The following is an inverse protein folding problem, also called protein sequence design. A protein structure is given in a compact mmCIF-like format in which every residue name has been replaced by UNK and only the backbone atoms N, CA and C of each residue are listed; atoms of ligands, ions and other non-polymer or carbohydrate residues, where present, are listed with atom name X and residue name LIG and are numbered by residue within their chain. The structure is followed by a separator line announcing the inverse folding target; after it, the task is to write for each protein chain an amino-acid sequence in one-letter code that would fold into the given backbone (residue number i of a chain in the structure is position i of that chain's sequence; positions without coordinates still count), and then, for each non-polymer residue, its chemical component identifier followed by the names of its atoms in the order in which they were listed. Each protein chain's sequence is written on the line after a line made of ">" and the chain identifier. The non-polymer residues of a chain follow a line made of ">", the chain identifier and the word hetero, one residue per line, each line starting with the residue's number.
data_IF_831670228281
#
_entry.id   IF_831670228281
#
_cell.length_a   1.000
_cell.length_b   1.000
_cell.length_c   1.000
_cell.angle_alpha   90.00
_cell.angle_beta   90.00
_cell.angle_gamma   90.00
#
_symmetry.space_group_name_H-M   'P 1'
#
loop_
_entity.id
_entity.type
_entity.pdbx_description
1 polymer ?
#
# COMPACT_ATOMS: atom_id res chain seq x y z
N UNK A 1 3.73 0.49 14.89
CA UNK A 1 3.06 1.64 13.84
C UNK A 1 2.88 2.99 14.74
N UNK A 2 3.76 3.98 15.40
CA UNK A 2 2.82 4.91 16.22
C UNK A 2 2.38 5.74 15.26
N UNK A 3 2.69 6.23 13.94
CA UNK A 3 2.35 7.08 13.29
C UNK A 3 0.45 6.62 12.89
N UNK A 4 0.22 5.34 12.52
CA UNK A 4 -0.80 5.02 12.33
C UNK A 4 -1.56 5.07 13.73
N UNK A 5 -1.03 4.59 14.99
CA UNK A 5 -1.38 4.80 15.96
C UNK A 5 -2.13 5.86 17.06
N UNK A 6 -0.84 6.63 16.75
CA UNK A 6 -1.43 8.54 16.57
C UNK A 6 -2.73 8.81 15.79
N UNK A 7 -2.43 8.43 14.50
CA UNK A 7 -4.05 8.84 13.59
C UNK A 7 -4.72 8.20 14.19
N UNK A 8 -4.76 6.93 14.43
CA UNK A 8 -6.10 6.31 15.35
C UNK A 8 -6.61 7.07 16.83
N UNK A 9 -5.61 7.36 17.66
CA UNK A 9 -5.79 8.23 18.64
C UNK A 9 -6.42 9.56 18.66
N UNK A 10 -5.76 10.10 17.60
CA UNK A 10 -6.39 11.25 17.03
C UNK A 10 -8.05 11.30 16.56
N UNK A 11 -8.17 10.32 15.54
CA UNK A 11 -9.48 9.80 15.25
C UNK A 11 -10.22 9.53 16.47
N UNK A 12 -10.06 8.89 17.68
CA UNK A 12 -10.98 8.34 18.18
C UNK A 12 -10.93 9.27 19.38
N UNK A 13 -10.00 10.44 19.73
CA UNK A 13 -9.98 11.57 20.52
C UNK A 13 -11.04 12.26 19.82
N UNK A 14 -11.13 12.70 18.92
CA UNK A 14 -12.02 13.56 17.78
C UNK A 14 -13.65 12.70 18.24
N UNK A 15 -13.49 11.83 17.92
CA UNK A 15 -14.62 10.88 18.15
C UNK A 15 -15.53 11.00 20.00
N UNK A 16 -14.47 10.46 20.66
CA UNK A 16 -14.80 11.04 22.25
C UNK A 16 -15.22 12.39 22.02
N UNK A 17 -14.84 13.20 21.75
CA UNK A 17 -15.38 14.87 21.78
C UNK A 17 -16.37 15.12 20.87
N UNK A 18 -17.19 14.22 20.53
CA UNK A 18 -18.31 14.76 19.34
C UNK A 18 -17.92 15.57 18.37
N UNK A 19 -16.87 15.31 17.59
CA UNK A 19 -16.60 16.37 16.72
C UNK A 19 -17.02 15.73 15.18
N UNK A 20 -17.77 16.80 14.41
CA UNK A 20 -17.79 16.36 12.89
C UNK A 20 -17.00 16.30 12.02
N UNK A 21 -16.98 14.85 11.51
CA UNK A 21 -16.02 14.53 10.50
C UNK A 21 -15.17 13.36 10.92
N UNK A 22 -16.05 12.51 11.89
CA UNK A 22 -15.27 11.10 12.14
C UNK A 22 -15.60 9.97 10.77
N UNK A 23 -15.00 9.29 10.97
CA UNK A 23 -15.21 7.99 9.92
C UNK A 23 -16.06 7.25 9.96
N UNK A 24 -17.19 7.55 9.39
CA UNK A 24 -18.79 6.75 9.55
C UNK A 24 -18.62 5.33 9.30
N UNK A 25 -18.14 5.27 8.62
CA UNK A 25 -17.45 4.00 7.40
C UNK A 25 -16.08 3.86 7.58
N UNK A 26 -15.41 2.16 7.06
CA UNK A 26 -14.54 2.17 6.68
C UNK A 26 -14.98 1.29 5.34
N UNK A 27 -14.47 2.06 4.15
CA UNK A 27 -14.30 1.26 2.74
C UNK A 27 -13.14 0.74 2.14
N UNK A 28 -13.29 -0.24 1.96
CA UNK A 28 -11.59 -1.27 1.47
C UNK A 28 -11.73 -1.60 0.01
N UNK A 29 -11.70 -0.69 -0.56
CA UNK A 29 -11.91 -1.23 -2.06
C UNK A 29 -10.96 -2.76 -2.52
N UNK A 30 -12.22 -3.71 -2.28
CA UNK A 30 -11.84 -4.76 -2.53
C UNK A 30 -13.23 -5.03 -3.59
N UNK A 31 -12.72 -6.56 -4.03
CA UNK A 31 -13.85 -6.88 -5.23
C UNK A 31 -14.38 -8.34 -4.68
N UNK A 32 -15.88 -8.55 -3.91
CA UNK A 32 -16.48 -7.20 -3.66
C UNK A 32 -15.93 -6.27 -2.62
N UNK A 33 -16.50 -5.33 -2.91
CA UNK A 33 -16.08 -3.91 -1.97
C UNK A 33 -16.29 -4.39 -1.02
N UNK A 34 -16.13 -3.86 0.55
CA UNK A 34 -16.52 -4.34 1.52
C UNK A 34 -16.44 -2.95 2.63
N UNK A 35 -17.52 -2.44 3.10
CA UNK A 35 -17.66 -1.38 4.12
C UNK A 35 -17.99 -2.00 5.37
N UNK A 36 -17.79 -1.63 6.17
CA UNK A 36 -18.01 -1.13 7.58
C UNK A 36 -18.63 0.08 8.38
N UNK A 37 -19.68 0.06 8.57
CA UNK A 37 -20.27 1.03 9.59
C UNK A 37 -20.03 0.74 11.18
N UNK A 38 -20.35 1.77 11.41
CA UNK A 38 -20.54 1.85 12.98
C UNK A 38 -22.14 1.34 13.26
N UNK A 39 -22.24 0.40 14.46
CA UNK A 39 -23.49 -0.02 15.01
C UNK A 39 -24.22 1.23 15.83
N UNK A 40 -23.36 2.07 16.03
CA UNK A 40 -23.97 3.03 16.89
C UNK A 40 -24.72 4.60 15.93
N UNK A 41 -24.25 4.36 14.74
CA UNK A 41 -25.35 5.57 14.17
C UNK A 41 -26.93 5.27 13.96
N UNK A 42 -27.59 6.44 14.15
CA UNK A 42 -28.81 6.69 13.83
C UNK A 42 -29.14 6.19 12.66
N UNK A 43 -30.51 5.50 12.15
CA UNK A 43 -31.06 5.39 11.05
C UNK A 43 -30.75 6.55 9.60
N UNK A 44 -31.46 7.40 10.07
CA UNK A 44 -30.63 8.47 9.14
C UNK A 44 -29.28 8.50 8.49
N UNK A 45 -28.39 8.67 9.50
CA UNK A 45 -27.04 8.42 9.60
C UNK A 45 -26.89 7.21 8.70
N UNK A 46 -27.31 6.26 9.03
CA UNK A 46 -26.93 5.16 8.02
C UNK A 46 -26.79 4.67 7.08
N UNK A 47 -28.11 5.30 6.67
CA UNK A 47 -29.16 5.85 4.90
C UNK A 47 -28.01 6.31 4.65
N UNK A 48 -27.56 7.67 5.12
CA UNK A 48 -26.61 8.80 4.29
C UNK A 48 -25.18 7.94 4.03
N UNK A 49 -24.79 7.14 4.66
CA UNK A 49 -23.62 6.40 4.94
C UNK A 49 -23.21 5.65 4.09
N UNK A 50 -24.75 4.57 3.40
CA UNK A 50 -25.20 3.36 2.60
C UNK A 50 -24.88 3.92 1.56
N UNK A 51 -25.75 5.19 1.08
CA UNK A 51 -25.77 5.91 -0.26
C UNK A 51 -24.04 6.30 -0.72
N UNK A 52 -23.50 7.22 0.78
CA UNK A 52 -21.90 7.86 0.59
C UNK A 52 -21.32 6.82 -0.14
N UNK A 53 -20.91 6.11 0.94
CA UNK A 53 -19.71 4.50 1.30
C UNK A 53 -20.14 3.66 0.23
N UNK A 54 -21.22 3.09 0.21
CA UNK A 54 -21.73 2.09 -0.42
C UNK A 54 -21.99 1.79 -1.41
N UNK A 55 -22.92 2.97 -2.15
CA UNK A 55 -22.70 3.13 -3.49
C UNK A 55 -21.88 4.28 -4.07
N UNK A 56 -21.96 5.79 -3.53
CA UNK A 56 -20.69 6.59 -3.92
C UNK A 56 -19.49 6.07 -4.00
N UNK A 57 -18.69 5.70 -2.99
CA UNK A 57 -17.02 5.42 -3.25
C UNK A 57 -16.91 4.33 -3.91
N UNK A 58 -18.12 3.48 -3.74
CA UNK A 58 -17.83 2.01 -4.64
C UNK A 58 -18.25 2.12 -5.97
N UNK A 59 -19.08 2.98 -6.52
CA UNK A 59 -19.21 2.84 -7.62
C UNK A 59 -18.14 4.03 -8.42
N UNK A 60 -17.42 4.76 -7.71
CA UNK A 60 -16.34 5.43 -8.14
C UNK A 60 -15.54 4.50 -8.15
N UNK A 61 -14.76 4.04 -7.20
CA UNK A 61 -13.73 2.59 -7.40
C UNK A 61 -13.94 1.67 -8.51
N UNK A 62 -15.04 1.11 -8.98
CA UNK A 62 -15.34 0.34 -9.98
C UNK A 62 -15.14 1.03 -11.13
N UNK A 63 -15.65 2.17 -11.34
CA UNK A 63 -15.18 2.91 -12.65
C UNK A 63 -14.41 3.94 -12.84
N UNK A 64 -14.07 4.24 -12.30
CA UNK A 64 -12.33 5.07 -12.14
C UNK A 64 -11.37 4.23 -12.79
N UNK A 65 -10.56 4.73 -13.93
CA UNK A 65 -9.60 4.25 -14.91
C UNK A 65 -8.55 4.26 -14.16
N UNK A 66 -7.90 4.78 -13.14
CA UNK A 66 -7.13 4.97 -11.98
C UNK A 66 -7.19 3.50 -11.28
N UNK A 67 -8.12 3.31 -10.57
CA UNK A 67 -8.53 2.20 -10.05
C UNK A 67 -8.53 0.95 -10.87
N UNK A 68 -9.13 1.13 -12.11
CA UNK A 68 -8.74 -0.21 -12.94
C UNK A 68 -7.56 -0.75 -13.17
N UNK A 69 -6.93 0.07 -13.83
CA UNK A 69 -5.67 0.38 -13.85
C UNK A 69 -4.44 -0.25 -13.22
N UNK A 70 -4.44 0.83 -11.33
CA UNK A 70 -2.94 0.85 -11.05
C UNK A 70 -3.44 -0.33 -9.87
N UNK A 71 -4.38 -0.65 -9.55
CA UNK A 71 -5.33 -1.51 -8.87
C UNK A 71 -5.28 -3.24 -8.84
N UNK A 72 -5.63 -4.35 -8.04
CA UNK A 72 -6.02 -5.51 -8.33
C UNK A 72 -6.63 -5.81 -6.90
N UNK A 73 -7.97 -5.21 -6.68
CA UNK A 73 -9.09 -5.13 -5.92
C UNK A 73 -9.49 -6.97 -5.78
N UNK A 74 -9.15 -8.07 -6.36
CA UNK A 74 -9.44 -8.90 -6.33
C UNK A 74 -8.41 -10.01 -5.45
N UNK A 75 -7.45 -9.32 -5.29
CA UNK A 75 -6.08 -9.99 -4.47
C UNK A 75 -5.60 -9.11 -3.72
N UNK A 76 -6.21 -8.10 -3.05
CA UNK A 76 -5.49 -7.08 -2.38
C UNK A 76 -5.98 -7.63 -0.68
N UNK A 77 -6.87 -8.44 -0.27
CA UNK A 77 -7.61 -8.85 0.63
C UNK A 77 -6.32 -10.28 1.24
N UNK A 78 -6.43 -10.97 0.08
CA UNK A 78 -5.40 -12.32 0.54
C UNK A 78 -3.60 -11.49 0.79
N UNK A 79 -3.37 -10.15 0.16
CA UNK A 79 -2.18 -9.82 -0.09
C UNK A 79 -1.72 -9.17 1.37
N UNK A 80 -3.21 -8.34 2.00
CA UNK A 80 -2.70 -7.57 3.22
C UNK A 80 -2.66 -8.65 4.72
N UNK A 81 -3.43 -9.72 4.16
CA UNK A 81 -3.75 -10.57 5.26
C UNK A 81 -1.95 -11.53 5.19
N UNK A 82 -1.08 -11.70 4.06
CA UNK A 82 -0.32 -12.34 3.78
C UNK A 82 0.78 -11.15 3.97
N UNK A 83 0.75 -9.64 4.12
CA UNK A 83 1.61 -8.86 4.62
C UNK A 83 1.67 -8.75 6.14
N UNK A 84 0.57 -9.06 6.69
CA UNK A 84 0.09 -8.93 8.16
C UNK A 84 0.73 -9.96 9.04
N UNK A 85 0.51 -11.59 7.94
CA UNK A 85 1.39 -12.67 8.84
C UNK A 85 2.69 -12.45 8.80
N UNK A 86 3.41 -11.81 8.07
CA UNK A 86 4.99 -11.98 7.60
C UNK A 86 5.39 -10.79 8.30
N UNK A 87 5.03 -9.98 8.55
CA UNK A 87 4.91 -8.67 9.76
C UNK A 87 5.25 -9.43 10.88
N UNK A 88 4.01 -10.02 11.57
CA UNK A 88 3.94 -10.81 12.51
C UNK A 88 5.52 -11.65 12.97
N UNK A 89 5.15 -12.54 11.82
CA UNK A 89 6.37 -13.55 11.73
C UNK A 89 7.84 -12.99 12.24
N UNK A 90 8.10 -11.58 11.60
CA UNK A 90 9.28 -10.60 11.62
C UNK A 90 9.18 -10.46 12.94
N UNK A 91 8.09 -9.68 13.47
CA UNK A 91 8.47 -9.17 14.92
C UNK A 91 9.25 -10.33 16.25
N UNK A 92 8.55 -11.48 15.58
CA UNK A 92 8.69 -12.81 16.45
C UNK A 92 9.66 -13.58 16.50
N UNK A 93 10.76 -13.14 15.15
CA UNK A 93 11.97 -13.46 15.10
C UNK A 93 13.33 -12.35 15.00
N UNK A 94 12.85 -11.29 14.79
CA UNK A 94 13.95 -10.16 15.13
C UNK A 94 13.64 -9.10 15.82
N UNK A 95 12.10 -8.98 16.71
CA UNK A 95 12.27 -8.04 17.65
C UNK A 95 11.36 -6.85 17.14
N UNK A 96 10.25 -6.73 17.71
CA UNK A 96 9.48 -5.28 17.10
C UNK A 96 10.06 -4.36 17.47
N UNK A 97 11.34 -3.81 17.34
CA UNK A 97 11.64 -2.18 17.67
C UNK A 97 12.66 -2.50 16.07
N UNK A 98 12.88 -3.69 15.82
CA UNK A 98 13.83 -3.82 14.61
C UNK A 98 13.16 -3.41 13.21
N UNK A 99 11.91 -4.47 13.82
CA UNK A 99 10.73 -4.37 12.74
C UNK A 99 10.50 -3.02 12.51
N UNK A 100 10.14 -2.47 13.47
CA UNK A 100 9.07 -0.79 13.47
C UNK A 100 9.94 0.51 13.10
N UNK A 101 11.48 0.26 13.29
CA UNK A 101 12.59 0.89 12.92
C UNK A 101 12.56 1.24 11.41
N UNK A 102 12.63 -0.41 10.44
CA UNK A 102 12.50 -0.70 9.26
C UNK A 102 11.35 0.18 8.59
N UNK A 103 9.99 -0.40 9.30
CA UNK A 103 9.04 -0.08 9.00
C UNK A 103 8.66 1.65 8.64
N UNK A 104 8.96 2.29 9.74
CA UNK A 104 8.88 3.32 9.94
C UNK A 104 10.07 4.51 8.64
N UNK A 105 11.08 3.68 8.58
CA UNK A 105 11.89 4.08 7.55
C UNK A 105 11.14 4.25 6.16
N UNK A 106 10.48 3.08 5.67
CA UNK A 106 10.01 2.68 4.73
C UNK A 106 9.00 3.22 4.69
N UNK A 107 7.78 3.74 5.50
CA UNK A 107 6.60 4.87 5.54
C UNK A 107 7.74 6.53 5.11
N UNK A 108 8.72 6.55 5.61
CA UNK A 108 8.89 8.36 5.31
C UNK A 108 8.98 8.00 3.62
N UNK A 109 9.46 7.02 3.51
CA UNK A 109 9.95 7.05 1.89
C UNK A 109 8.54 6.50 0.86
N UNK A 110 7.37 6.45 1.51
CA UNK A 110 6.49 5.40 1.04
C UNK A 110 5.66 6.38 -0.33
N UNK A 111 5.64 7.89 -0.22
CA UNK A 111 5.35 8.93 -1.36
C UNK A 111 6.11 8.63 -2.41
N UNK A 112 7.44 8.69 -2.15
CA UNK A 112 8.49 8.34 -3.33
C UNK A 112 8.38 6.55 -3.91
N UNK A 113 7.56 5.59 -3.02
CA UNK A 113 7.75 4.41 -3.60
C UNK A 113 6.74 3.94 -4.52
N UNK A 114 6.21 4.73 -5.32
CA UNK A 114 5.34 4.67 -6.29
C UNK A 114 6.24 4.72 -8.05
N UNK A 115 5.41 3.96 -8.87
CA UNK A 115 5.95 4.05 -10.16
C UNK A 115 4.17 4.79 -10.97
N UNK A 116 4.95 6.07 -11.17
CA UNK A 116 3.57 6.92 -11.76
C UNK A 116 3.55 7.09 -13.55
N UNK A 117 4.61 6.42 -14.09
CA UNK A 117 4.27 6.23 -15.29
C UNK A 117 4.59 4.81 -16.07
N UNK A 118 5.31 4.37 -15.28
CA UNK A 118 5.43 2.95 -15.24
C UNK A 118 4.15 1.85 -15.34
N UNK A 119 3.64 1.08 -15.95
CA UNK A 119 2.79 0.17 -15.30
C UNK A 119 2.96 -1.30 -14.96
N UNK A 120 2.91 -1.57 -13.81
CA UNK A 120 3.06 -2.72 -13.46
C UNK A 120 1.92 -3.98 -14.19
N UNK A 121 2.72 -5.05 -14.79
CA UNK A 121 1.76 -6.20 -15.14
C UNK A 121 0.88 -7.06 -14.04
N UNK A 122 -0.34 -7.50 -14.45
CA UNK A 122 -0.76 -8.42 -13.17
C UNK A 122 -0.45 -9.41 -12.71
N UNK A 123 0.57 -9.93 -11.98
CA UNK A 123 0.86 -10.97 -12.08
C UNK A 123 0.19 -11.99 -10.43
N UNK A 124 0.04 -13.30 -10.50
CA UNK A 124 -0.77 -13.98 -9.76
C UNK A 124 0.29 -13.93 -8.69
N UNK A 125 -0.57 -14.18 -7.03
CA UNK A 125 0.07 -14.53 -5.85
C UNK A 125 0.73 -15.74 -5.82
N UNK A 126 0.51 -16.66 -6.56
CA UNK A 126 1.32 -18.40 -6.95
C UNK A 126 2.72 -17.95 -7.29
N UNK A 127 2.22 -17.26 -8.64
CA UNK A 127 3.74 -16.96 -9.07
C UNK A 127 4.91 -15.89 -8.56
N UNK A 128 3.86 -14.94 -7.87
CA UNK A 128 4.84 -14.21 -7.07
C UNK A 128 5.38 -15.03 -5.97
N UNK A 129 4.89 -15.90 -5.16
CA UNK A 129 5.08 -17.01 -4.24
C UNK A 129 6.75 -17.71 -4.53
N UNK A 130 6.27 -18.01 -5.71
CA UNK A 130 7.39 -18.85 -6.68
C UNK A 130 8.28 -18.13 -7.21
N UNK A 131 8.28 -16.54 -7.81
CA UNK A 131 9.10 -16.12 -7.60
C UNK A 131 10.09 -15.05 -6.45
N UNK A 132 9.81 -15.25 -5.43
CA UNK A 132 9.69 -14.80 -4.32
C UNK A 132 11.11 -15.99 -3.69
N UNK A 133 11.05 -17.54 -3.43
CA UNK A 133 11.97 -18.65 -3.61
C UNK A 133 12.78 -18.34 -4.58
N UNK A 134 12.50 -18.15 -5.87
CA UNK A 134 13.69 -17.64 -7.12
C UNK A 134 14.33 -17.04 -6.74
N UNK A 135 13.67 -15.52 -6.18
CA UNK A 135 14.50 -14.45 -5.78
C UNK A 135 15.65 -14.64 -4.41
N UNK A 136 15.47 -15.70 -4.02
CA UNK A 136 15.91 -15.38 -2.65
C UNK A 136 17.20 -16.82 -2.97
N UNK A 137 16.64 -17.77 -3.62
CA UNK A 137 18.42 -18.59 -4.26
C UNK A 137 19.23 -17.78 -5.21
N UNK A 138 18.24 -16.42 -6.10
CA UNK A 138 19.36 -15.82 -6.75
C UNK A 138 20.01 -15.03 -6.32
N UNK A 139 19.63 -14.43 -4.70
CA UNK A 139 20.29 -13.17 -3.47
C UNK A 139 21.19 -13.70 -2.72
N UNK A 140 20.59 -15.15 -2.91
CA UNK A 140 22.10 -16.09 -1.92
C UNK A 140 23.35 -16.12 -2.90
N UNK A 141 22.98 -16.66 -4.88
CA UNK A 141 24.18 -16.25 -5.46
C UNK A 141 25.25 -15.28 -5.82
N UNK A 142 24.39 -13.88 -5.46
CA UNK A 142 24.95 -12.60 -5.47
C UNK A 142 25.77 -12.57 -4.43
N UNK A 143 25.48 -12.81 -3.33
CA UNK A 143 25.95 -12.60 -2.18
C UNK A 143 27.36 -12.98 -2.03
N UNK A 144 27.17 -14.44 -2.61
CA UNK A 144 28.74 -15.42 -2.97
C UNK A 144 29.18 -14.61 -3.82
N UNK A 145 29.50 -14.13 -4.59
CA UNK A 145 30.11 -13.50 -5.54
C UNK A 145 30.79 -12.05 -5.60
N UNK A 146 30.07 -11.23 -4.21
CA UNK A 146 30.46 -9.65 -3.58
C UNK A 146 31.81 -10.04 -2.99
N UNK A 147 31.91 -11.43 -2.10
CA UNK A 147 32.49 -11.75 -1.31
C UNK A 147 33.98 -12.99 -1.83
N UNK A 148 33.75 -12.78 -3.43
CA UNK A 148 34.65 -14.01 -3.72
C UNK A 148 35.92 -13.01 -4.67
N UNK A 149 36.17 -11.88 -3.91
CA UNK A 149 37.69 -11.16 -4.29
C UNK A 149 38.78 -11.88 -3.81
N UNK A 150 39.09 -12.78 -4.36
CA UNK A 150 40.28 -13.10 -4.72
C UNK A 150 41.35 -12.36 -5.03
N UNK A 151 42.55 -11.65 -4.70
CA UNK A 151 42.91 -10.61 -5.73
C UNK A 151 43.72 -10.44 -6.86
N UNK A 152 42.98 -10.66 -7.75
CA UNK A 152 44.05 -10.65 -9.20
C UNK A 152 44.51 -8.92 -9.21
N UNK A 153 46.05 -9.35 -9.59
CA UNK A 153 46.63 -8.02 -9.71
C UNK A 153 45.59 -7.24 -10.80
N UNK A 154 46.00 -5.63 -10.36
CA UNK A 154 45.32 -4.94 -11.00
C UNK A 154 46.00 -4.44 -12.09
N UNK A 155 45.04 -4.62 -13.59
CA UNK A 155 45.77 -3.73 -14.60
C UNK A 155 44.63 -2.15 -14.26
N UNK A 156 44.84 -0.96 -14.21
CA UNK A 156 44.51 -0.02 -14.10
C UNK A 156 43.61 0.27 -15.40
N UNK A 157 42.02 -0.41 -15.27
CA UNK A 157 41.07 0.27 -16.10
C UNK A 157 40.85 1.56 -15.99
N UNK A 158 40.13 2.56 -16.76
CA UNK A 158 40.20 4.25 -16.33
C UNK A 158 38.91 3.67 -15.60
N UNK A 159 38.26 4.35 -14.56
CA UNK A 159 37.61 4.51 -13.79
C UNK A 159 36.37 5.45 -13.98
N UNK A 160 35.82 4.73 -15.26
CA UNK A 160 34.98 5.19 -15.98
C UNK A 160 33.57 5.20 -14.89
N UNK A 161 32.71 5.82 -14.12
CA UNK A 161 32.30 6.13 -12.86
C UNK A 161 30.73 5.27 -13.60
N UNK A 162 30.56 4.67 -14.19
CA UNK A 162 29.34 4.01 -14.75
C UNK A 162 28.01 4.49 -13.48
N UNK A 163 26.92 5.40 -14.60
CA UNK A 163 26.30 5.59 -13.77
C UNK A 163 25.11 4.85 -13.43
N UNK A 164 24.98 4.90 -11.62
CA UNK A 164 24.58 3.44 -11.26
C UNK A 164 22.88 4.64 -10.64
N UNK A 165 21.90 3.95 -10.57
CA UNK A 165 21.11 3.05 -11.55
C UNK A 165 21.81 3.40 -13.07
N UNK A 166 21.98 2.66 -14.29
CA UNK A 166 21.76 2.99 -15.61
C UNK A 166 20.34 3.58 -16.39
N UNK A 167 19.27 3.37 -15.50
CA UNK A 167 17.97 3.95 -15.91
C UNK A 167 17.85 4.82 -14.57
N UNK A 168 17.21 6.08 -14.79
CA UNK A 168 16.78 6.31 -13.12
C UNK A 168 15.36 6.24 -12.77
N UNK A 169 15.08 5.86 -11.57
CA UNK A 169 14.23 4.79 -10.81
C UNK A 169 13.55 6.01 -10.33
N UNK A 170 12.68 6.00 -10.93
CA UNK A 170 11.25 6.84 -9.64
C UNK A 170 10.85 6.58 -8.19
N UNK A 171 10.45 4.82 -8.55
CA UNK A 171 10.25 4.07 -7.39
C UNK A 171 11.79 3.93 -6.30
N UNK A 172 11.33 4.84 -5.66
CA UNK A 172 12.93 4.31 -4.38
C UNK A 172 12.91 3.62 -3.26
N UNK A 173 11.77 2.77 -2.88
CA UNK A 173 11.27 1.81 -2.66
C UNK A 173 12.04 0.61 -3.82
N UNK A 174 11.84 -0.12 -4.39
CA UNK A 174 11.58 -0.44 -5.98
C UNK A 174 13.55 -0.25 -6.08
N UNK A 175 13.78 0.97 -5.59
CA UNK A 175 15.72 0.87 -6.08
C UNK A 175 16.14 0.36 -4.57
N UNK A 176 15.84 0.56 -3.34
CA UNK A 176 16.07 -0.21 -2.15
C UNK A 176 15.83 -1.85 -2.29
N UNK A 177 14.65 -2.15 -2.88
CA UNK A 177 14.60 -3.71 -2.81
C UNK A 177 15.28 -4.43 -3.39
N UNK A 178 15.98 -3.50 -4.67
CA UNK A 178 16.41 -4.41 -5.71
C UNK A 178 18.09 -4.20 -5.36
N UNK A 179 18.70 -2.84 -4.71
CA UNK A 179 19.51 -2.59 -5.14
C UNK A 179 20.59 -2.59 -4.08
N UNK A 180 19.98 -2.30 -2.57
CA UNK A 180 21.06 -2.22 -1.26
C UNK A 180 21.72 -3.25 -0.98
N UNK A 181 22.72 -3.49 -0.95
CA UNK A 181 23.47 -4.74 -0.33
C UNK A 181 23.38 -4.90 1.07
N UNK A 182 22.64 -4.36 1.93
CA UNK A 182 23.38 -4.42 2.98
C UNK A 182 21.82 -4.94 3.45
N UNK A 183 20.66 -5.05 2.63
CA UNK A 183 19.46 -5.33 3.43
C UNK A 183 19.11 -6.78 3.07
N UNK A 184 18.81 -7.54 4.51
CA UNK A 184 18.40 -8.85 4.52
C UNK A 184 17.70 -8.98 4.23
N UNK A 185 16.98 -10.84 3.56
CA UNK A 185 16.20 -10.93 2.89
C UNK A 185 14.98 -10.54 3.75
N UNK A 186 14.83 -10.52 5.04
CA UNK A 186 13.60 -10.17 5.26
C UNK A 186 13.13 -9.07 4.98
N UNK A 187 13.88 -7.79 5.19
CA UNK A 187 14.01 -6.47 5.23
C UNK A 187 13.75 -6.11 3.81
N UNK A 188 14.06 -6.67 2.80
CA UNK A 188 13.68 -6.69 1.44
C UNK A 188 12.31 -6.66 1.10
N UNK A 189 11.87 -7.93 2.13
CA UNK A 189 10.60 -8.22 1.62
C UNK A 189 9.40 -7.34 2.23
N UNK A 190 10.31 -6.65 3.68
CA UNK A 190 8.83 -5.18 4.15
C UNK A 190 9.23 -3.74 3.21
N UNK A 191 10.54 -4.08 2.92
CA UNK A 191 10.28 -2.61 1.75
C UNK A 191 9.01 -2.69 0.71
N UNK A 192 9.46 -4.43 0.47
CA UNK A 192 8.61 -4.71 -0.85
C UNK A 192 6.73 -4.40 -0.69
N UNK A 193 6.95 -4.88 0.41
CA UNK A 193 4.98 -4.89 1.54
C UNK A 193 4.84 -3.17 1.43
N UNK A 194 5.65 -2.36 1.72
CA UNK A 194 5.34 -1.22 2.08
C UNK A 194 4.91 -0.48 0.39
N UNK A 195 6.35 -1.02 -0.24
CA UNK A 195 5.92 -0.65 -1.94
C UNK A 195 4.74 -0.91 -2.42
N UNK A 196 4.41 -2.70 -2.57
CA UNK A 196 2.80 -2.67 -3.22
C UNK A 196 1.42 -1.81 -2.49
N UNK A 197 1.69 -1.92 -0.63
CA UNK A 197 0.76 -1.13 -0.44
C UNK A 197 1.13 0.68 -0.90
N UNK A 198 1.93 0.70 -1.05
CA UNK A 198 2.06 2.48 -1.22
C UNK A 198 1.72 2.44 -2.61
N UNK A 199 1.76 1.59 -3.49
CA UNK A 199 1.30 1.52 -4.86
C UNK A 199 -0.63 1.11 -5.26
N UNK A 200 -0.83 0.85 -5.02
CA UNK A 200 -2.56 0.17 -4.36
C UNK A 200 -3.33 1.77 -4.30
N UNK A 201 -2.72 1.89 -2.89
CA UNK A 201 -3.57 3.37 -2.40
C UNK A 201 -2.86 4.67 -2.97
N UNK A 202 -2.56 4.64 -3.95
CA UNK A 202 -1.68 5.56 -4.75
C UNK A 202 -2.79 6.49 -5.72
N UNK A 203 -3.71 5.96 -6.32
CA UNK A 203 -4.89 6.59 -7.03
C UNK A 203 -5.84 7.11 -5.74
N UNK A 204 -6.03 6.50 -4.57
CA UNK A 204 -6.60 7.19 -3.83
C UNK A 204 -6.18 8.73 -2.87
N UNK A 205 -5.31 8.72 -3.44
CA UNK A 205 -4.66 9.89 -3.00
C UNK A 205 -4.72 11.11 -4.17
N UNK A 206 -4.94 10.72 -5.77
CA UNK A 206 -4.78 11.41 -6.54
C UNK A 206 -6.39 11.62 -6.77
N UNK A 207 -6.99 11.15 -6.43
CA UNK A 207 -8.74 11.50 -6.77
C UNK A 207 -9.29 11.59 -6.02
N UNK A 208 -9.04 11.74 -4.51
CA UNK A 208 -9.49 12.34 -3.08
C UNK A 208 -10.86 13.34 -3.34
N UNK A 209 -10.47 14.50 -4.06
CA UNK A 209 -11.70 15.41 -4.20
C UNK A 209 -12.84 14.97 -5.19
N UNK A 210 -12.27 14.29 -6.30
CA UNK A 210 -13.05 13.58 -7.33
C UNK A 210 -14.32 12.35 -6.39
N UNK A 211 -13.33 11.58 -5.86
CA UNK A 211 -13.93 10.77 -5.32
C UNK A 211 -15.07 11.09 -3.74
N UNK A 212 -14.26 12.28 -2.76
CA UNK A 212 -15.91 12.91 -2.11
C UNK A 212 -17.00 13.47 -2.79
N UNK A 213 -16.41 14.11 -4.02
CA UNK A 213 -17.71 14.93 -4.88
C UNK A 213 -18.26 13.79 -5.61
N UNK A 214 -17.90 12.79 -6.17
CA UNK A 214 -18.68 12.05 -6.72
C UNK A 214 -20.06 11.43 -5.61
N UNK A 215 -19.54 10.75 -4.19
CA UNK A 215 -20.12 10.40 -3.20
C UNK A 215 -21.36 11.20 -2.39
N UNK A 216 -20.73 12.16 -2.34
CA UNK A 216 -21.80 13.12 -2.06
C UNK A 216 -22.79 13.41 -3.11
N UNK A 217 -22.41 13.68 -4.68
CA UNK A 217 -23.25 13.46 -5.45
C UNK A 217 -24.41 12.68 -5.51
N UNK A 218 -23.84 11.47 -5.13
CA UNK A 218 -25.03 10.23 -4.89
C UNK A 218 -25.68 10.46 -3.63
N UNK A 219 -24.90 10.38 -2.76
CA UNK A 219 -25.18 10.45 -0.92
C UNK A 219 -26.59 11.70 -1.49
N UNK A 220 -26.84 12.89 -2.18
CA UNK A 220 -27.76 13.91 -2.24
C UNK A 220 -28.52 13.50 -3.21
N UNK A 221 -28.33 12.41 -4.28
CA UNK A 221 -29.31 11.86 -4.98
C UNK A 221 -30.67 11.07 -4.46
N UNK A 222 -29.50 10.08 -4.20
CA UNK A 222 -30.28 8.74 -3.34
C UNK A 222 -31.41 9.45 -2.24
N UNK A 223 -30.27 10.15 -1.25
CA UNK A 223 -31.90 10.94 0.06
C UNK A 223 -32.52 11.45 -0.05
N UNK A 224 -32.52 12.72 -1.28
CA UNK A 224 -33.66 13.15 -1.80
C UNK A 224 -34.69 12.74 -2.13
N UNK A 225 -33.92 11.78 -3.51
CA UNK A 225 -34.90 10.69 -4.36
C UNK A 225 -36.08 10.14 -3.08
N UNK A 226 -35.33 9.33 -2.32
CA UNK A 226 -36.08 8.68 -1.21
C UNK A 226 -37.23 9.31 -0.26
N UNK A 227 -36.66 10.70 0.08
CA UNK A 227 -37.56 11.51 0.50
C UNK A 227 -38.85 12.14 -0.43
N UNK A 228 -38.64 12.35 -2.01
CA UNK A 228 -39.59 12.31 -2.79
C UNK A 228 -40.67 10.96 -2.81
N UNK A 229 -40.13 10.06 -2.49
CA UNK A 229 -40.62 8.64 -3.25
C UNK A 229 -41.97 8.12 -1.73
N UNK A 230 -41.57 8.55 -0.09
CA UNK A 230 -41.93 8.71 0.57
C UNK A 230 -41.16 7.35 1.59
#
# INVERSE_FOLDING_TARGET
>A
HWSFGKKFIQTEQNYKHGQMGLAYEIVINSDPCIAYLMEENTVTMQALVIAHACYGHNSFFKGNYLFQTWTDASSIIDYLLFAKKYLAECEERYGVQEVEKLLDSCHALMNFGVDRYKRPEKISITEEKARQEEREAYLQSQVNELWRTVPRAKTKEEDIKERFPSEPQENLLYFFEKHAPLLEPWQREVVRIVRKISQYFYPQKQTQVMNEGWATFWHYTILNHLYDEG
#
